data_IF_616808126268
#
_entry.id   IF_616808126268
#
_cell.length_a   1.000
_cell.length_b   1.000
_cell.length_c   1.000
_cell.angle_alpha   90.00
_cell.angle_beta   90.00
_cell.angle_gamma   90.00
#
_symmetry.space_group_name_H-M   'P 1'
#
loop_
_entity.id
_entity.type
_entity.pdbx_description
1 polymer ?
#
# COMPACT_ATOMS: atom_id res chain seq x y z
N UNK A 1 -2.44 -13.05 -32.70
CA UNK A 1 -1.69 -11.90 -32.39
C UNK A 1 -1.93 -11.64 -31.03
N UNK A 2 -1.70 -11.67 -29.72
CA UNK A 2 -1.52 -11.55 -28.83
C UNK A 2 -1.45 -9.99 -28.34
N UNK A 3 -2.76 -9.10 -28.03
CA UNK A 3 -2.55 -7.84 -28.00
C UNK A 3 -1.56 -7.85 -26.67
N UNK A 4 -0.46 -7.33 -26.45
CA UNK A 4 0.46 -6.89 -25.61
C UNK A 4 -0.28 -5.51 -24.45
N UNK A 5 -1.35 -6.09 -24.08
CA UNK A 5 -1.61 -4.94 -23.24
C UNK A 5 -0.47 -3.84 -22.69
N UNK A 6 -0.65 -2.45 -23.01
CA UNK A 6 -0.12 -1.19 -23.08
C UNK A 6 0.06 -1.19 -21.41
N UNK A 7 1.18 -1.49 -20.73
CA UNK A 7 0.57 -0.90 -19.08
C UNK A 7 1.16 0.07 -18.86
N UNK A 8 0.81 1.25 -19.32
CA UNK A 8 1.01 2.10 -18.83
C UNK A 8 1.09 2.15 -16.91
N UNK A 9 2.41 2.59 -16.53
CA UNK A 9 2.90 2.23 -15.49
C UNK A 9 2.19 3.44 -14.42
N UNK A 10 0.85 2.70 -13.76
CA UNK A 10 0.08 3.97 -13.03
C UNK A 10 1.31 4.81 -12.22
N UNK A 11 0.82 6.11 -12.04
CA UNK A 11 1.97 7.36 -10.95
C UNK A 11 1.99 6.63 -10.15
N UNK A 12 3.20 6.60 -9.54
CA UNK A 12 3.54 6.16 -8.33
C UNK A 12 2.89 6.69 -7.46
N UNK A 13 2.73 5.81 -5.98
CA UNK A 13 1.26 6.56 -5.16
C UNK A 13 2.25 7.29 -4.53
N UNK A 14 3.33 7.27 -4.08
CA UNK A 14 4.00 8.27 -3.54
C UNK A 14 4.26 9.62 -4.22
N UNK A 15 4.59 9.65 -5.35
CA UNK A 15 4.26 10.71 -6.50
C UNK A 15 3.03 11.30 -6.39
N UNK A 16 1.88 10.97 -6.03
CA UNK A 16 0.06 11.49 -6.09
C UNK A 16 0.68 11.95 -4.54
N UNK A 17 1.15 11.22 -3.60
CA UNK A 17 1.07 11.55 -2.36
C UNK A 17 1.91 12.67 -1.92
N UNK A 18 3.21 13.00 -2.13
CA UNK A 18 4.18 13.77 -1.90
C UNK A 18 3.90 15.15 -3.23
N UNK A 19 2.44 15.15 -3.78
CA UNK A 19 1.92 16.30 -4.46
C UNK A 19 0.77 17.04 -3.36
N UNK A 20 0.07 15.89 -2.59
CA UNK A 20 -1.04 16.52 -1.63
C UNK A 20 0.10 16.45 -0.46
N UNK A 21 -0.42 18.42 -0.32
CA UNK A 21 0.33 18.83 0.90
C UNK A 21 0.05 18.44 2.21
N UNK A 22 0.18 16.72 2.43
CA UNK A 22 -0.37 16.27 3.35
C UNK A 22 1.13 15.77 4.14
N UNK A 23 1.43 16.17 5.47
CA UNK A 23 2.57 15.91 6.84
C UNK A 23 1.79 14.23 6.98
N UNK A 24 2.59 13.28 6.26
CA UNK A 24 2.17 11.86 6.78
C UNK A 24 3.13 11.70 7.51
N UNK A 25 3.09 10.85 8.75
CA UNK A 25 3.84 9.96 9.50
C UNK A 25 4.91 9.18 8.73
N UNK A 26 6.14 9.19 9.49
CA UNK A 26 7.00 8.27 8.99
C UNK A 26 6.50 6.95 8.75
N UNK A 27 5.38 6.28 9.72
CA UNK A 27 5.01 5.33 9.22
C UNK A 27 3.81 5.36 7.94
N UNK A 28 3.00 6.24 7.99
CA UNK A 28 1.95 6.42 7.26
C UNK A 28 2.85 6.42 5.54
N UNK A 29 4.13 7.10 5.15
CA UNK A 29 5.02 7.34 4.49
C UNK A 29 5.74 5.54 4.11
N UNK A 30 6.42 4.96 4.99
CA UNK A 30 6.58 3.63 4.58
C UNK A 30 5.81 2.75 4.38
N UNK A 31 4.59 2.87 5.14
CA UNK A 31 3.23 1.68 4.67
C UNK A 31 3.26 2.00 2.74
N UNK A 32 2.77 3.56 2.35
CA UNK A 32 2.41 3.75 1.37
C UNK A 32 3.69 3.30 0.35
N UNK A 33 5.03 3.61 0.76
CA UNK A 33 6.22 2.88 0.15
C UNK A 33 6.02 1.15 -0.08
N UNK A 34 5.73 0.37 1.11
CA UNK A 34 5.29 -0.88 0.79
C UNK A 34 4.39 -1.55 -0.53
N UNK A 35 3.36 -0.57 -0.56
CA UNK A 35 2.14 -0.31 -1.43
C UNK A 35 2.54 -0.28 -2.95
N UNK A 36 3.31 0.67 -3.06
CA UNK A 36 4.24 0.70 -4.38
C UNK A 36 4.62 0.17 -4.69
N UNK A 37 5.50 -0.79 -3.90
CA UNK A 37 6.58 -1.85 -4.58
C UNK A 37 5.37 -3.21 -4.55
N UNK A 38 4.39 -3.35 -3.61
CA UNK A 38 3.79 -4.36 -4.10
C UNK A 38 2.91 -4.20 -5.37
N UNK A 39 2.65 -2.87 -6.21
CA UNK A 39 2.31 -2.88 -7.33
C UNK A 39 3.07 -3.05 -8.36
N UNK A 40 4.23 -2.55 -8.27
CA UNK A 40 5.10 -2.71 -9.68
C UNK A 40 5.78 -4.82 -10.01
N UNK A 41 5.55 -5.12 -8.23
CA UNK A 41 6.21 -6.24 -8.34
C UNK A 41 4.80 -7.64 -8.91
N UNK A 42 3.73 -7.38 -7.99
CA UNK A 42 2.76 -7.93 -8.45
C UNK A 42 1.80 -7.69 -9.80
N UNK A 43 2.61 -5.96 -11.09
CA UNK A 43 1.89 -5.77 -11.84
C UNK A 43 -0.01 -5.71 -11.68
N UNK A 44 0.03 -5.12 -9.81
CA UNK A 44 -1.31 -5.17 -9.45
C UNK A 44 -1.09 -3.16 -9.21
N UNK A 45 -1.97 -2.84 -10.24
CA UNK A 45 -2.44 -1.29 -9.79
C UNK A 45 -3.39 -0.77 -8.57
N UNK A 46 -4.25 -2.00 -8.46
CA UNK A 46 -5.49 -2.09 -7.66
C UNK A 46 -5.18 -2.81 -6.27
N UNK A 47 -4.29 -2.77 -5.52
CA UNK A 47 -4.38 -3.83 -4.65
C UNK A 47 -6.03 -4.43 -3.72
N UNK A 48 -6.03 -5.35 -3.46
CA UNK A 48 -7.68 -5.87 -2.79
C UNK A 48 -7.40 -5.25 -1.24
N UNK A 49 -8.40 -5.26 -0.81
CA UNK A 49 -8.22 -4.95 0.97
C UNK A 49 -7.29 -6.10 1.42
N UNK A 50 -7.89 -7.39 1.58
CA UNK A 50 -6.49 -8.61 1.60
C UNK A 50 -5.19 -8.77 1.33
N UNK A 51 -5.22 -7.65 0.10
CA UNK A 51 -3.78 -8.00 -0.28
C UNK A 51 -2.94 -6.72 0.40
N UNK A 52 -3.90 -5.75 0.99
CA UNK A 52 -3.01 -4.38 1.59
C UNK A 52 -3.50 -4.89 3.06
N UNK A 53 -4.28 -5.63 3.73
CA UNK A 53 -3.71 -6.24 4.85
C UNK A 53 -2.49 -6.96 4.72
N UNK A 54 -2.53 -7.99 3.82
CA UNK A 54 -1.24 -9.11 3.65
C UNK A 54 -0.25 -7.79 3.89
N UNK A 55 -0.23 -6.52 3.14
CA UNK A 55 1.67 -5.60 3.11
C UNK A 55 1.71 -5.08 4.67
N UNK A 56 0.49 -4.36 5.40
CA UNK A 56 0.18 -3.66 6.31
C UNK A 56 0.63 -5.27 7.59
N UNK A 57 0.57 -6.33 7.42
CA UNK A 57 1.28 -7.25 8.59
C UNK A 57 2.23 -7.25 8.06
N UNK A 58 2.92 -7.56 6.62
CA UNK A 58 4.42 -7.58 6.39
C UNK A 58 5.20 -6.47 7.15
N UNK A 59 4.90 -5.23 7.30
CA UNK A 59 5.48 -4.28 7.79
C UNK A 59 5.37 -4.63 9.41
N UNK A 60 4.57 -5.19 9.94
CA UNK A 60 4.78 -5.51 11.58
C UNK A 60 3.45 -4.82 12.01
N UNK A 61 2.19 -4.09 11.53
CA UNK A 61 1.56 -3.64 11.85
C UNK A 61 0.24 -4.97 12.74
N UNK A 62 -0.01 -4.98 13.96
CA UNK A 62 -0.41 -5.43 14.53
C UNK A 62 -1.64 -5.09 14.92
N UNK A 63 -2.90 -5.98 15.24
CA UNK A 63 -4.10 -5.56 16.30
C UNK A 63 -3.70 -5.60 17.34
N UNK A 64 -3.13 -4.71 18.12
CA UNK A 64 -3.27 -4.29 19.86
C UNK A 64 -4.63 -4.22 20.02
N UNK A 65 -4.71 -5.40 21.34
CA UNK A 65 -6.15 -5.37 22.08
C UNK A 65 -5.99 -4.64 22.74
N UNK A 66 -6.47 -3.70 23.16
CA UNK A 66 -7.06 -2.70 24.16
C UNK A 66 -7.38 -3.37 25.76
N UNK A 67 -7.00 -3.16 26.70
CA UNK A 67 -7.19 -4.12 27.79
C UNK A 67 -8.83 -4.31 28.06
N UNK A 68 -9.20 -2.51 27.94
CA UNK A 68 -10.69 -2.58 28.04
C UNK A 68 -11.67 -3.42 26.72
N UNK A 69 -11.15 -4.40 26.21
CA UNK A 69 -11.70 -5.30 25.47
C UNK A 69 -11.52 -6.40 25.99
N UNK A 70 -10.90 -7.22 27.40
CA UNK A 70 -10.85 -8.46 27.75
C UNK A 70 -12.12 -8.39 28.98
N UNK A 71 -13.13 -8.75 27.98
CA UNK A 71 -14.39 -8.92 28.81
C UNK A 71 -14.16 -10.42 30.43
#
# INVERSE_FOLDING_TARGET
MSKKKNWKRPRSLITQINGMRFDHSDEEREFLKAIDRYKIEMRRPYPTYPEVLAIALSLGYRKVVSPENIG
#
